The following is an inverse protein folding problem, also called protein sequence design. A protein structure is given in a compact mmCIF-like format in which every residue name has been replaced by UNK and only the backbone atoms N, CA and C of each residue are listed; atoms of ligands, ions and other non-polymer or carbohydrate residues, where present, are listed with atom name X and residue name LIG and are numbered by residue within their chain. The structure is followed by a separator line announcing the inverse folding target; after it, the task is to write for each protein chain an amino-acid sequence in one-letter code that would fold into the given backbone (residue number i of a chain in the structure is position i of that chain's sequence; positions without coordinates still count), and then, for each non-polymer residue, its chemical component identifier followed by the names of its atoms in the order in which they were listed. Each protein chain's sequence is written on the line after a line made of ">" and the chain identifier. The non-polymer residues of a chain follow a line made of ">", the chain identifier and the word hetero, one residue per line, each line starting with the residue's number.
data_IF_422076526358
#
_entry.id   IF_422076526358
#
_cell.length_a   1.000
_cell.length_b   1.000
_cell.length_c   1.000
_cell.angle_alpha   90.00
_cell.angle_beta   90.00
_cell.angle_gamma   90.00
#
_symmetry.space_group_name_H-M   'P 1'
#
loop_
_entity.id
_entity.type
_entity.pdbx_description
1 polymer ?
#
# COMPACT_ATOMS: atom_id res chain seq x y z
N UNK A 1 4.38 -2.89 -1.69
CA UNK A 1 5.27 -1.59 -2.73
C UNK A 1 4.47 -0.53 -2.63
N UNK A 2 4.98 0.45 -2.13
CA UNK A 2 4.65 1.74 -1.84
C UNK A 2 5.19 3.08 -2.57
N UNK A 3 4.71 4.12 -3.20
CA UNK A 3 4.93 4.92 -4.65
C UNK A 3 4.69 6.48 -3.91
N UNK A 4 5.59 6.94 -3.57
CA UNK A 4 6.05 8.29 -3.76
C UNK A 4 5.82 9.30 -4.95
N UNK A 5 4.41 9.71 -5.35
CA UNK A 5 3.94 10.50 -6.21
C UNK A 5 4.37 12.00 -5.92
N UNK A 6 4.41 12.77 -6.91
CA UNK A 6 4.54 14.18 -7.13
C UNK A 6 4.90 14.66 -7.89
N UNK A 7 4.15 16.36 -8.11
CA UNK A 7 4.60 17.11 -9.44
C UNK A 7 5.19 18.01 -8.87
N UNK A 8 6.15 18.55 -9.70
CA UNK A 8 7.43 19.39 -9.21
C UNK A 8 7.15 20.74 -10.78
N UNK A 9 7.87 21.90 -10.42
CA UNK A 9 8.07 22.84 -11.46
C UNK A 9 10.09 22.09 -11.57
N UNK A 10 10.51 22.73 -12.43
CA UNK A 10 11.96 22.66 -12.37
C UNK A 10 13.01 23.12 -11.33
N UNK A 11 12.25 24.06 -10.49
CA UNK A 11 13.22 24.40 -9.50
C UNK A 11 12.87 24.04 -8.53
N UNK A 12 11.53 22.83 -8.51
CA UNK A 12 11.38 21.70 -7.72
C UNK A 12 10.34 22.70 -6.16
N UNK A 13 9.82 23.23 -7.25
CA UNK A 13 8.21 23.48 -6.66
C UNK A 13 7.09 22.97 -6.62
N UNK A 14 6.29 22.62 -5.77
CA UNK A 14 4.72 21.60 -5.83
C UNK A 14 3.65 22.68 -5.41
N UNK A 15 4.01 24.13 -5.15
CA UNK A 15 3.19 25.26 -4.98
C UNK A 15 3.65 26.51 -5.39
N UNK A 16 3.10 27.67 -5.49
CA UNK A 16 3.45 29.05 -6.07
C UNK A 16 3.61 29.21 -3.99
N UNK A 17 3.89 30.16 -3.90
CA UNK A 17 4.23 30.97 -2.41
C UNK A 17 2.96 31.02 -1.60
N UNK A 18 1.71 31.49 -2.57
CA UNK A 18 0.33 31.79 -1.92
C UNK A 18 -0.33 30.45 -1.70
N UNK A 19 0.21 29.72 -2.29
CA UNK A 19 -0.03 27.78 -2.00
C UNK A 19 -0.78 27.37 -3.20
N UNK A 20 -1.14 28.33 -3.75
CA UNK A 20 -1.72 27.51 -5.15
C UNK A 20 -0.82 26.89 -6.24
N UNK A 21 -1.38 25.37 -6.15
CA UNK A 21 -0.88 24.20 -6.26
C UNK A 21 -1.32 23.82 -8.15
N UNK A 22 -2.43 24.75 -8.61
CA UNK A 22 -3.19 23.68 -9.35
C UNK A 22 -2.63 24.26 -10.83
N UNK A 23 -2.11 22.79 -11.61
CA UNK A 23 -1.72 22.75 -13.07
C UNK A 23 -0.40 22.62 -12.54
N UNK A 24 0.11 22.20 -12.24
CA UNK A 24 1.63 21.70 -11.79
C UNK A 24 2.35 21.40 -13.28
N UNK A 25 1.74 20.04 -13.50
CA UNK A 25 2.07 19.01 -14.53
C UNK A 25 1.08 19.21 -15.51
N UNK A 26 1.09 18.35 -16.69
CA UNK A 26 0.63 18.85 -18.10
C UNK A 26 -0.47 17.77 -17.52
N UNK A 27 -1.71 17.48 -18.67
CA UNK A 27 -2.63 16.69 -19.04
C UNK A 27 -2.21 15.39 -18.86
N UNK A 28 -1.31 15.51 -19.81
CA UNK A 28 -0.43 14.00 -20.34
C UNK A 28 -0.26 12.90 -19.02
N UNK A 29 0.60 14.05 -18.13
CA UNK A 29 1.01 13.45 -16.53
C UNK A 29 -0.06 13.31 -15.49
N UNK A 30 -0.83 14.57 -15.96
CA UNK A 30 -2.57 13.69 -14.65
C UNK A 30 -3.01 12.62 -15.31
N UNK A 31 -3.04 12.13 -16.64
CA UNK A 31 -3.29 10.93 -17.01
C UNK A 31 -2.71 9.82 -16.96
N UNK A 32 -1.60 9.74 -16.50
CA UNK A 32 -0.40 8.79 -16.20
C UNK A 32 -0.45 8.78 -14.87
N UNK A 33 -0.86 9.53 -14.00
CA UNK A 33 -0.84 9.58 -12.37
C UNK A 33 -2.38 8.84 -12.71
N UNK A 34 -3.51 9.00 -12.70
CA UNK A 34 -4.93 8.35 -12.93
C UNK A 34 -4.86 6.91 -13.00
N UNK A 35 -3.91 6.74 -14.34
CA UNK A 35 -3.46 5.11 -14.39
C UNK A 35 -2.93 4.48 -13.32
N UNK A 36 -2.14 5.22 -12.53
CA UNK A 36 -1.28 4.58 -11.28
C UNK A 36 -2.12 4.13 -10.51
N UNK A 37 -3.21 5.47 -9.94
CA UNK A 37 -4.37 5.55 -8.91
C UNK A 37 -4.99 4.62 -9.46
N UNK A 38 -5.53 3.59 -10.31
CA UNK A 38 -6.03 2.51 -11.09
C UNK A 38 -5.15 1.43 -10.64
N UNK A 39 -4.20 1.31 -10.41
CA UNK A 39 -3.44 0.03 -10.20
C UNK A 39 -2.76 0.26 -8.84
N UNK A 40 -3.03 1.11 -8.11
CA UNK A 40 -3.20 0.96 -6.76
C UNK A 40 -4.08 1.06 -5.91
N UNK A 41 -3.64 0.11 -4.58
CA UNK A 41 -5.01 -0.36 -3.62
C UNK A 41 -5.61 0.75 -3.11
N UNK A 42 -4.72 1.52 -2.86
CA UNK A 42 -4.86 2.81 -1.59
C UNK A 42 -4.26 3.96 -2.16
N UNK A 43 -5.00 5.22 -2.08
CA UNK A 43 -4.34 6.36 -2.58
C UNK A 43 -4.28 7.41 -0.67
N UNK A 44 -3.11 8.05 -0.37
CA UNK A 44 -2.53 8.05 0.38
C UNK A 44 -2.45 9.55 0.59
N UNK A 45 -3.32 10.52 1.44
CA UNK A 45 -2.98 12.23 1.23
C UNK A 45 -2.98 12.80 2.66
N UNK A 46 -2.06 13.96 3.27
CA UNK A 46 -2.19 14.77 4.30
C UNK A 46 -3.11 15.53 4.16
N UNK A 47 -4.07 15.69 5.64
CA UNK A 47 -4.97 16.49 5.77
C UNK A 47 -5.19 18.03 5.43
N UNK A 48 -3.51 18.47 5.24
CA UNK A 48 -3.73 19.57 4.36
C UNK A 48 -3.87 19.98 2.46
N UNK A 49 -3.60 18.55 2.13
CA UNK A 49 -3.97 18.53 1.02
C UNK A 49 -5.23 18.54 0.84
N UNK A 50 -6.18 18.23 1.66
CA UNK A 50 -7.93 18.11 1.79
C UNK A 50 -8.28 19.34 2.07
N UNK A 51 -7.59 20.41 2.82
CA UNK A 51 -7.96 21.58 3.09
C UNK A 51 -7.91 22.28 1.65
N UNK A 52 -6.23 22.32 1.41
CA UNK A 52 -6.16 23.45 0.29
C UNK A 52 -6.59 22.90 -1.11
N UNK A 53 -6.89 21.51 -1.56
CA UNK A 53 -6.72 21.22 -2.94
C UNK A 53 -8.26 20.08 -3.21
N UNK A 54 -9.48 20.15 -2.09
CA UNK A 54 -10.38 19.44 -1.80
C UNK A 54 -10.43 18.32 -3.26
N UNK A 55 -9.44 17.18 -3.32
CA UNK A 55 -9.29 16.46 -4.08
C UNK A 55 -10.19 14.98 -4.40
N UNK A 56 -10.96 14.68 -5.53
CA UNK A 56 -11.67 13.68 -5.33
C UNK A 56 -10.93 12.10 -5.30
N UNK A 57 -9.63 12.26 -5.45
CA UNK A 57 -8.71 10.87 -5.34
C UNK A 57 -9.44 9.74 -6.32
N UNK A 58 -10.26 10.04 -6.89
CA UNK A 58 -10.78 8.98 -8.10
C UNK A 58 -10.21 8.75 -9.04
N UNK A 59 -10.14 7.25 -9.74
CA UNK A 59 -9.94 7.07 -11.05
C UNK A 59 -11.16 7.54 -12.16
N UNK A 60 -10.92 8.41 -13.05
CA UNK A 60 -12.08 8.28 -13.82
C UNK A 60 -12.22 7.53 -15.23
N UNK A 61 -11.45 6.24 -15.24
CA UNK A 61 -11.76 4.93 -15.96
C UNK A 61 -12.94 4.18 -15.61
N UNK A 62 -13.59 4.22 -16.77
CA UNK A 62 -14.75 3.53 -16.85
C UNK A 62 -14.78 1.77 -16.19
N UNK A 63 -15.41 1.72 -15.40
CA UNK A 63 -15.52 0.32 -15.26
C UNK A 63 -13.72 -0.20 -14.45
N UNK A 64 -13.14 0.62 -13.81
CA UNK A 64 -11.85 0.82 -13.20
C UNK A 64 -11.86 0.47 -11.53
N UNK A 65 -10.78 -0.20 -11.28
CA UNK A 65 -10.71 -0.49 -10.14
C UNK A 65 -10.61 1.46 -9.57
N UNK A 66 -11.27 1.52 -8.08
CA UNK A 66 -11.12 2.83 -7.25
C UNK A 66 -10.28 2.39 -5.94
N UNK A 67 -8.87 3.04 -5.97
CA UNK A 67 -8.33 2.80 -4.47
C UNK A 67 -8.97 3.19 -3.26
N UNK A 68 -9.21 2.77 -2.52
CA UNK A 68 -9.47 3.09 -1.01
C UNK A 68 -8.57 4.29 -0.44
N UNK A 69 -9.22 5.79 -0.42
CA UNK A 69 -8.53 7.23 0.08
C UNK A 69 -8.31 7.49 1.24
N UNK A 70 -7.29 7.12 1.67
CA UNK A 70 -7.06 7.53 2.73
C UNK A 70 -6.56 8.63 3.28
N UNK A 71 -6.46 9.31 4.40
CA UNK A 71 -6.29 10.87 4.43
C UNK A 71 -5.93 10.47 6.26
N UNK A 72 -4.73 11.11 6.40
CA UNK A 72 -3.54 11.20 7.14
C UNK A 72 -4.04 12.53 8.20
N UNK A 73 -4.75 12.40 9.54
CA UNK A 73 -4.79 14.15 9.81
C UNK A 73 -5.19 13.34 11.59
N UNK A 74 -3.36 13.88 11.80
CA UNK A 74 -3.43 13.61 13.52
C UNK A 74 -4.58 14.52 14.61
N UNK A 75 -4.63 15.77 14.33
CA UNK A 75 -5.63 16.14 15.63
C UNK A 75 -7.23 16.56 14.59
N UNK A 76 -7.24 15.56 13.27
CA UNK A 76 -8.35 15.72 12.86
C UNK A 76 -9.11 17.03 12.25
N UNK A 77 -8.23 18.20 11.97
CA UNK A 77 -8.82 19.61 11.44
C UNK A 77 -9.06 18.82 9.96
N UNK A 78 -9.81 18.89 9.79
CA UNK A 78 -10.45 18.82 8.54
C UNK A 78 -11.65 19.05 7.75
N UNK A 79 -11.85 19.57 6.58
CA UNK A 79 -13.46 20.78 6.18
C UNK A 79 -14.54 19.61 6.34
N UNK A 80 -15.13 19.80 7.21
CA UNK A 80 -16.80 19.69 7.28
C UNK A 80 -16.73 18.97 5.95
N UNK A 81 -16.96 19.56 5.03
CA UNK A 81 -17.69 19.16 3.43
C UNK A 81 -16.39 19.35 2.67
N UNK A 82 -15.87 18.15 2.21
CA UNK A 82 -14.97 17.71 0.95
C UNK A 82 -15.42 16.69 0.28
N UNK A 83 -15.07 16.46 -1.10
CA UNK A 83 -15.04 15.47 -1.65
C UNK A 83 -15.05 14.14 -1.99
N UNK A 84 -14.04 13.84 -0.89
CA UNK A 84 -13.41 12.65 -0.11
C UNK A 84 -14.56 11.86 0.83
N UNK A 85 -15.49 13.11 1.43
CA UNK A 85 -16.47 12.15 2.31
C UNK A 85 -17.52 11.63 1.63
N UNK A 86 -17.73 11.63 0.40
CA UNK A 86 -18.89 11.29 -0.56
C UNK A 86 -18.28 9.93 -0.80
N UNK A 87 -18.47 9.25 0.03
CA UNK A 87 -18.15 6.93 -0.09
C UNK A 87 -19.03 6.75 -1.18
N UNK A 88 -20.35 7.19 -2.05
CA UNK A 88 -20.58 6.33 -3.02
C UNK A 88 -19.54 6.31 -4.28
N UNK A 89 -18.57 7.27 -4.42
CA UNK A 89 -17.68 7.18 -5.28
C UNK A 89 -16.37 6.28 -5.48
N UNK A 90 -15.85 6.37 -3.83
CA UNK A 90 -14.90 5.25 -3.57
C UNK A 90 -14.85 5.19 -2.13
N UNK A 91 -14.62 4.30 -1.54
CA UNK A 91 -14.36 4.29 -0.08
C UNK A 91 -13.24 5.10 0.17
N UNK A 92 -13.51 5.82 1.45
CA UNK A 92 -12.37 6.41 2.47
C UNK A 92 -12.24 6.17 3.84
N UNK A 93 -11.09 6.82 4.83
CA UNK A 93 -10.45 6.21 5.46
C UNK A 93 -9.67 6.85 5.88
N UNK A 94 -10.07 7.71 6.96
CA UNK A 94 -9.43 8.68 8.02
C UNK A 94 -8.74 7.89 8.77
N UNK A 95 -7.37 8.08 8.92
CA UNK A 95 -6.35 8.01 9.97
C UNK A 95 -6.10 8.69 10.92
N UNK A 96 -6.54 8.94 12.39
CA UNK A 96 -6.06 9.89 13.38
C UNK A 96 -5.43 9.85 14.51
N UNK A 97 -5.01 10.36 15.50
CA UNK A 97 -4.72 10.23 16.65
C UNK A 97 -5.75 10.34 17.93
N UNK A 98 -5.54 8.68 18.29
CA UNK A 98 -6.77 8.68 19.49
C UNK A 98 -7.12 9.89 20.30
N UNK A 99 -8.78 9.84 20.25
CA UNK A 99 -9.41 11.33 20.94
C UNK A 99 -9.37 12.24 20.31
N UNK A 100 -9.15 12.05 18.77
CA UNK A 100 -8.94 13.44 18.30
C UNK A 100 -10.71 13.99 17.36
N UNK A 101 -10.76 15.06 18.39
CA UNK A 101 -12.38 15.51 18.05
C UNK A 101 -13.30 14.52 17.91
N UNK A 102 -13.96 13.81 18.75
CA UNK A 102 -15.13 12.57 18.71
C UNK A 102 -16.72 13.50 17.75
N UNK A 103 -16.58 14.61 18.08
CA UNK A 103 -18.10 15.39 17.13
C UNK A 103 -17.53 15.20 15.64
N UNK A 104 -16.67 14.96 15.24
CA UNK A 104 -16.48 15.06 14.11
C UNK A 104 -16.01 13.77 13.03
N UNK A 105 -15.24 12.56 14.30
CA UNK A 105 -15.60 11.31 14.21
C UNK A 105 -16.48 10.78 13.74
N UNK A 106 -17.67 10.90 14.43
CA UNK A 106 -19.01 10.47 14.37
C UNK A 106 -19.94 11.19 13.00
N UNK A 107 -19.43 12.20 12.75
CA UNK A 107 -19.83 12.99 11.30
C UNK A 107 -19.35 11.88 10.21
N UNK A 108 -18.38 11.94 10.35
CA UNK A 108 -17.57 11.25 9.26
C UNK A 108 -17.57 9.31 9.30
N UNK A 109 -18.23 9.30 10.74
CA UNK A 109 -18.86 7.69 10.18
C UNK A 109 -20.40 7.76 9.83
N UNK A 110 -21.09 9.08 10.29
CA UNK A 110 -22.45 9.17 9.94
C UNK A 110 -22.66 8.61 8.33
N UNK A 111 -21.30 9.18 7.73
CA UNK A 111 -21.27 9.46 6.18
C UNK A 111 -20.64 8.03 5.65
N UNK A 112 -20.27 7.31 6.39
CA UNK A 112 -19.91 6.04 5.75
C UNK A 112 -18.58 5.91 5.54
N UNK A 113 -17.80 7.53 6.17
CA UNK A 113 -16.52 6.96 6.00
C UNK A 113 -15.84 6.33 7.18
N UNK A 114 -15.16 5.50 7.39
CA UNK A 114 -14.07 4.52 7.95
C UNK A 114 -13.08 5.33 9.20
N UNK A 115 -13.09 5.66 10.29
CA UNK A 115 -11.79 6.62 10.77
C UNK A 115 -11.41 5.40 12.28
N UNK A 116 -9.96 5.33 12.01
CA UNK A 116 -9.29 4.67 12.22
C UNK A 116 -8.23 4.86 13.34
N UNK A 117 -8.29 4.84 14.79
CA UNK A 117 -7.68 5.53 15.61
C UNK A 117 -6.12 5.18 15.76
N UNK A 118 -5.04 5.77 16.12
CA UNK A 118 -3.64 4.81 16.34
C UNK A 118 -3.25 6.28 17.72
N UNK A 119 -2.74 5.21 18.28
CA UNK A 119 -2.40 6.07 19.79
C UNK A 119 -1.30 7.18 19.54
N UNK A 120 -0.56 7.17 18.36
CA UNK A 120 0.87 7.63 17.78
C UNK A 120 0.61 7.25 16.12
N UNK A 121 -0.01 8.27 15.85
CA UNK A 121 -0.31 8.35 13.46
C UNK A 121 1.30 8.54 12.75
N UNK A 122 2.18 7.28 12.77
CA UNK A 122 3.05 7.72 11.60
C UNK A 122 3.32 7.37 10.39
N UNK A 123 2.95 7.47 9.49
CA UNK A 123 3.73 6.67 8.00
C UNK A 123 3.97 4.95 8.34
N UNK A 124 4.85 4.52 9.04
CA UNK A 124 4.83 3.41 9.39
C UNK A 124 3.54 2.40 10.09
N UNK A 125 2.66 2.85 10.69
CA UNK A 125 1.87 2.60 11.42
C UNK A 125 0.70 2.45 10.31
N UNK A 126 0.14 2.99 9.92
CA UNK A 126 -0.54 3.62 8.47
C UNK A 126 0.00 2.40 7.52
N UNK A 127 1.06 2.44 7.08
CA UNK A 127 1.21 1.29 6.13
C UNK A 127 1.77 -0.30 6.69
N UNK A 128 1.45 -0.62 8.10
CA UNK A 128 1.47 -1.71 8.66
C UNK A 128 0.11 -2.04 8.91
N UNK A 129 -0.99 -0.96 8.72
CA UNK A 129 -2.51 -0.96 8.54
C UNK A 129 -2.83 -1.54 7.57
N UNK A 130 -1.87 -0.63 6.36
CA UNK A 130 -2.60 -0.99 5.24
C UNK A 130 -2.32 -2.60 4.62
N UNK A 131 -0.65 -3.06 5.25
CA UNK A 131 -0.34 -4.07 4.93
C UNK A 131 -1.36 -5.39 5.59
N UNK A 132 -1.58 -5.15 6.90
CA UNK A 132 -2.68 -6.32 7.28
C UNK A 132 -4.33 -6.15 6.79
N UNK A 133 -4.42 -5.43 5.79
CA UNK A 133 -5.83 -5.23 4.93
C UNK A 133 -5.05 -5.86 3.58
N UNK A 134 -4.11 -6.44 3.48
CA UNK A 134 -3.77 -7.45 2.21
C UNK A 134 -3.31 -6.38 1.14
N UNK A 135 -3.51 -4.62 1.11
CA UNK A 135 -2.59 -3.75 0.53
C UNK A 135 -1.66 -4.22 -0.31
N UNK A 136 -1.18 -4.20 -1.69
CA UNK A 136 0.26 -5.13 -1.80
C UNK A 136 0.39 -3.34 -2.72
N UNK A 137 -0.35 -2.40 -2.87
CA UNK A 137 0.46 -1.51 -3.98
C UNK A 137 -0.23 -0.13 -3.23
N UNK A 138 0.71 0.69 -2.71
CA UNK A 138 -0.07 2.05 -1.92
C UNK A 138 0.67 3.33 -2.81
N UNK A 139 -0.31 4.26 -3.32
CA UNK A 139 0.07 5.59 -3.78
C UNK A 139 -0.08 6.83 -2.78
N UNK A 140 1.68 7.36 -2.40
CA UNK A 140 1.17 8.03 -1.93
C UNK A 140 1.35 9.83 -2.75
N UNK A 141 0.31 10.80 -2.48
CA UNK A 141 0.29 11.85 -3.23
C UNK A 141 0.00 13.13 -2.36
N UNK A 142 1.11 13.35 -1.11
CA UNK A 142 1.33 14.18 -0.22
C UNK A 142 1.89 15.13 -0.79
N UNK A 143 1.96 16.16 0.15
CA UNK A 143 2.73 17.15 0.59
C UNK A 143 4.50 17.06 1.05
N UNK A 144 4.97 17.95 1.18
CA UNK A 144 6.64 17.70 1.84
C UNK A 144 6.78 17.31 3.21
N UNK A 145 5.28 17.59 3.93
CA UNK A 145 5.60 17.60 5.42
C UNK A 145 4.89 16.06 5.55
N UNK A 146 4.57 15.28 5.30
CA UNK A 146 3.94 13.77 4.63
C UNK A 146 5.02 13.18 4.15
N UNK A 147 5.55 13.38 3.32
CA UNK A 147 6.57 12.60 2.52
C UNK A 147 7.55 12.55 3.10
N UNK A 148 7.92 13.32 3.75
CA UNK A 148 9.46 13.37 4.41
C UNK A 148 9.26 12.11 5.59
N UNK A 149 8.37 11.93 6.48
CA UNK A 149 8.55 11.12 7.40
C UNK A 149 8.05 9.68 6.94
N UNK A 150 7.34 9.89 5.58
CA UNK A 150 7.31 8.65 4.97
C UNK A 150 8.49 8.19 4.30
N UNK A 151 9.24 8.71 4.02
CA UNK A 151 10.26 8.84 3.23
C UNK A 151 11.45 7.83 4.91
N UNK A 152 11.24 8.97 5.98
CA UNK A 152 11.87 8.93 7.11
C UNK A 152 11.99 7.62 7.69
N UNK A 153 10.50 7.12 7.35
CA UNK A 153 9.81 5.67 8.20
C UNK A 153 10.37 4.75 7.35
N UNK A 154 11.06 4.40 6.23
CA UNK A 154 10.95 3.73 5.46
C UNK A 154 10.48 3.08 4.36
N UNK A 155 9.15 3.69 4.54
CA UNK A 155 7.99 3.07 3.78
C UNK A 155 7.71 3.69 2.26
N UNK A 156 8.32 4.66 2.41
CA UNK A 156 8.63 4.89 0.51
C UNK A 156 9.45 4.13 -0.20
N UNK A 157 9.23 3.42 -0.71
CA UNK A 157 10.16 1.77 -2.01
C UNK A 157 10.31 2.16 -3.49
N UNK A 158 9.27 3.12 -4.04
CA UNK A 158 9.32 3.81 -5.37
C UNK A 158 9.26 5.49 -5.31
N UNK A 159 9.80 6.42 -6.19
CA UNK A 159 9.44 7.81 -6.26
C UNK A 159 8.85 7.52 -7.72
N UNK A 160 7.65 8.40 -7.97
CA UNK A 160 7.26 8.97 -9.54
C UNK A 160 6.89 9.96 -9.44
N UNK A 161 8.21 10.71 -9.77
CA UNK A 161 8.55 12.82 -10.54
C UNK A 161 8.03 12.87 -11.62
N UNK A 162 7.49 13.86 -11.47
CA UNK A 162 6.71 14.76 -12.78
C UNK A 162 7.56 16.01 -12.86
N UNK A 163 8.42 16.71 -13.25
CA UNK A 163 8.78 17.33 -14.06
C UNK A 163 8.36 18.34 -14.94
N UNK A 164 7.66 19.54 -14.34
CA UNK A 164 7.43 20.48 -15.43
C UNK A 164 8.17 21.81 -15.66
N UNK A 165 7.88 21.93 -17.01
CA UNK A 165 9.39 23.17 -17.53
C UNK A 165 8.72 24.34 -16.90
N UNK A 166 8.74 24.91 -15.89
CA UNK A 166 8.25 25.84 -14.71
C UNK A 166 8.97 26.19 -14.20
N UNK A 167 9.28 27.23 -13.46
CA UNK A 167 10.41 28.31 -12.48
C UNK A 167 8.81 28.83 -11.86
N UNK A 168 9.31 28.73 -10.40
CA UNK A 168 8.36 29.83 -9.23
C UNK A 168 9.34 30.28 -8.65
N UNK A 169 10.24 29.98 -8.29
CA UNK A 169 11.22 30.52 -7.29
C UNK A 169 10.65 30.58 -5.66
N UNK A 170 10.80 31.55 -4.87
CA UNK A 170 10.53 31.35 -3.47
C UNK A 170 10.60 30.63 -2.49
N UNK A 171 11.32 30.96 -1.37
CA UNK A 171 11.87 30.74 -0.16
C UNK A 171 10.79 29.77 1.19
N UNK A 172 9.80 30.41 0.54
CA UNK A 172 8.35 29.67 0.97
C UNK A 172 8.16 28.92 0.53
N UNK A 173 7.85 28.42 -1.20
CA UNK A 173 7.22 27.94 -2.09
C UNK A 173 7.51 26.27 -1.27
N UNK A 174 6.71 25.62 -1.67
CA UNK A 174 6.35 24.17 -0.90
C UNK A 174 7.34 23.49 -1.97
N UNK A 175 7.98 22.03 -1.23
CA UNK A 175 8.84 21.39 -2.61
C UNK A 175 8.54 20.02 -2.20
N UNK A 176 8.43 18.98 -3.00
CA UNK A 176 8.08 17.60 -2.79
C UNK A 176 8.27 16.53 -1.39
N UNK A 177 9.27 17.26 -1.14
CA UNK A 177 9.93 16.61 0.13
C UNK A 177 10.18 17.77 1.22
N UNK A 178 9.91 17.47 2.26
CA UNK A 178 10.05 18.31 3.56
C UNK A 178 11.65 17.91 3.98
N UNK A 179 11.94 18.34 5.35
CA UNK A 179 12.88 18.28 6.14
C UNK A 179 13.56 16.98 5.99
N UNK A 180 14.16 16.31 5.63
CA UNK A 180 15.24 14.88 6.06
C UNK A 180 15.94 14.83 6.45
N UNK A 181 16.47 16.06 7.83
CA UNK A 181 17.44 16.36 8.49
C UNK A 181 18.80 16.34 7.80
N UNK A 182 19.05 16.08 6.58
CA UNK A 182 20.63 16.06 6.15
C UNK A 182 20.76 17.19 5.88
N UNK A 183 22.44 17.59 6.41
CA UNK A 183 23.28 18.54 6.57
C UNK A 183 24.21 18.78 5.27
N UNK A 184 24.81 17.40 5.11
CA UNK A 184 25.72 16.98 3.66
C UNK A 184 25.02 16.38 2.93
N UNK A 185 25.21 16.57 1.65
CA UNK A 185 25.54 16.08 0.20
C UNK A 185 25.67 14.74 0.31
N UNK A 186 26.67 14.16 0.52
CA UNK A 186 27.25 12.82 1.07
C UNK A 186 26.11 11.82 1.87
N UNK A 187 25.17 12.62 2.50
CA UNK A 187 24.09 11.73 3.23
C UNK A 187 22.66 11.73 2.00
N UNK A 188 22.58 12.42 0.96
CA UNK A 188 21.55 12.47 -0.18
C UNK A 188 21.08 10.91 -0.25
N UNK A 189 19.75 10.84 -0.09
CA UNK A 189 18.88 9.57 -0.67
C UNK A 189 19.30 9.35 -2.27
N UNK A 190 19.91 8.28 -2.79
CA UNK A 190 19.95 8.01 -4.22
C UNK A 190 18.97 7.14 -4.32
N UNK A 191 18.39 7.20 -5.54
CA UNK A 191 17.49 6.40 -6.40
C UNK A 191 18.55 5.19 -7.23
N UNK A 192 17.57 4.29 -7.11
CA UNK A 192 18.58 3.67 -7.90
C UNK A 192 17.05 2.72 -9.38
N UNK A 193 17.93 1.72 -10.03
CA UNK A 193 17.24 2.09 -11.19
C UNK A 193 15.90 2.94 -12.13
N UNK A 194 17.10 3.99 -12.08
CA UNK A 194 16.88 5.05 -12.53
C UNK A 194 16.19 5.39 -14.26
N UNK A 195 15.12 5.78 -14.09
CA UNK A 195 14.75 5.96 -16.12
C UNK A 195 13.96 7.15 -15.87
N UNK A 196 14.29 7.92 -16.89
CA UNK A 196 13.90 8.53 -17.58
C UNK A 196 13.17 8.84 -19.14
N UNK A 197 11.74 9.61 -18.76
CA UNK A 197 10.89 9.38 -20.03
C UNK A 197 9.92 10.87 -20.10
N UNK A 198 9.67 11.08 -21.22
CA UNK A 198 9.03 12.08 -22.04
C UNK A 198 7.57 12.18 -21.73
N UNK A 199 6.38 13.08 -20.45
CA UNK A 199 5.54 12.85 -21.02
C UNK A 199 4.60 14.16 -20.87
N UNK A 200 4.68 14.02 -22.43
CA UNK A 200 3.96 15.50 -22.88
C UNK A 200 5.04 16.79 -22.92
N UNK A 201 4.92 17.77 -22.01
CA UNK A 201 5.72 18.44 -21.98
C UNK A 201 6.46 18.28 -20.71
N UNK A 202 6.32 17.40 -19.93
CA UNK A 202 6.60 17.26 -18.99
C UNK A 202 7.77 15.98 -18.57
N UNK A 203 9.06 16.07 -17.78
CA UNK A 203 9.64 15.12 -17.81
C UNK A 203 9.30 14.08 -16.72
N UNK A 204 9.11 12.80 -16.74
CA UNK A 204 8.59 11.63 -15.54
C UNK A 204 10.30 11.32 -15.44
N UNK A 205 10.59 11.70 -14.29
CA UNK A 205 11.43 11.05 -13.22
C UNK A 205 11.30 9.65 -12.38
N UNK A 206 11.37 8.30 -12.36
CA UNK A 206 10.96 7.29 -11.26
C UNK A 206 12.54 6.18 -11.36
N UNK A 207 12.49 6.20 -9.93
CA UNK A 207 13.47 4.69 -9.28
C UNK A 207 13.17 4.65 -7.90
N UNK A 208 13.82 3.51 -7.01
CA UNK A 208 13.79 3.21 -5.78
C UNK A 208 14.49 3.85 -5.29
N UNK A 209 14.11 3.76 -3.76
CA UNK A 209 14.54 4.33 -2.87
C UNK A 209 15.16 2.98 -1.61
N UNK A 210 16.37 2.82 -1.60
CA UNK A 210 17.00 1.76 -1.09
C UNK A 210 16.31 1.74 0.38
N UNK A 211 16.25 0.37 0.83
CA UNK A 211 16.79 -1.11 0.44
C UNK A 211 15.78 -2.16 0.23
N UNK A 212 16.33 -3.40 0.15
CA UNK A 212 15.99 -4.40 0.41
C UNK A 212 17.60 -4.85 0.43
N UNK A 213 17.70 -5.63 1.89
CA UNK A 213 16.49 -6.46 2.85
C UNK A 213 16.47 -6.08 3.82
N UNK A 214 15.29 -6.46 4.87
CA UNK A 214 15.46 -6.48 6.74
C UNK A 214 14.98 -8.16 6.38
N UNK A 215 15.73 -9.10 6.82
CA UNK A 215 15.87 -10.60 7.85
C UNK A 215 16.14 -10.67 8.99
N UNK A 216 15.13 -9.97 9.92
CA UNK A 216 15.12 -9.79 10.67
C UNK A 216 14.34 -11.51 11.15
N UNK A 217 15.22 -12.61 11.11
CA UNK A 217 15.48 -13.43 12.81
C UNK A 217 17.10 -13.93 12.13
N UNK A 218 17.82 -14.14 13.35
CA UNK A 218 19.38 -14.49 13.37
C UNK A 218 19.52 -15.68 12.70
N UNK A 219 20.68 -16.00 12.24
CA UNK A 219 21.89 -16.56 12.53
C UNK A 219 23.22 -16.11 11.71
N UNK A 220 24.07 -16.03 12.65
CA UNK A 220 25.39 -15.63 11.91
C UNK A 220 26.00 -16.98 11.80
N UNK A 221 25.90 -17.39 10.65
CA UNK A 221 27.06 -18.23 9.94
C UNK A 221 26.49 -18.43 8.19
N UNK A 222 27.25 -17.40 7.36
CA UNK A 222 27.64 -18.35 5.92
C UNK A 222 28.24 -17.44 5.83
N UNK A 223 29.54 -16.77 5.86
CA UNK A 223 30.67 -16.29 4.87
C UNK A 223 30.72 -17.05 4.18
N UNK A 224 31.47 -16.78 2.57
CA UNK A 224 31.89 -17.08 1.39
C UNK A 224 30.93 -18.15 0.80
N UNK A 225 30.69 -17.38 -0.66
CA UNK A 225 30.81 -17.52 -1.79
C UNK A 225 31.35 -16.99 -2.75
N UNK A 226 32.71 -17.05 -3.54
CA UNK A 226 33.44 -16.92 -3.90
C UNK A 226 32.96 -16.41 -5.67
N UNK A 227 33.43 -15.01 -5.92
CA UNK A 227 32.98 -14.32 -7.57
C UNK A 227 33.87 -15.32 -7.94
N UNK A 228 33.15 -16.30 -9.17
CA UNK A 228 33.41 -16.66 -10.33
C UNK A 228 32.28 -16.98 -11.42
N UNK A 229 32.49 -15.97 -12.26
CA UNK A 229 31.94 -16.33 -13.54
C UNK A 229 30.89 -17.02 -13.78
N UNK A 230 29.57 -16.44 -14.14
CA UNK A 230 28.50 -16.80 -14.69
C UNK A 230 28.32 -16.14 -15.89
N UNK A 231 28.65 -16.87 -17.29
CA UNK A 231 28.67 -16.22 -18.41
C UNK A 231 27.17 -15.61 -18.83
N UNK A 232 27.10 -14.68 -19.40
CA UNK A 232 25.79 -14.12 -20.30
C UNK A 232 24.63 -14.90 -20.77
N UNK A 233 23.48 -14.84 -20.40
CA UNK A 233 22.57 -16.38 -20.54
C UNK A 233 21.81 -14.68 -21.24
N UNK A 234 21.43 -14.50 -22.50
CA UNK A 234 20.34 -13.54 -23.32
C UNK A 234 19.17 -14.57 -22.66
N UNK A 235 18.74 -14.61 -21.48
CA UNK A 235 16.96 -14.27 -21.90
C UNK A 235 16.46 -13.78 -20.67
N UNK A 236 15.92 -12.62 -20.55
CA UNK A 236 15.23 -11.41 -19.38
C UNK A 236 14.20 -12.90 -19.21
N UNK A 237 14.44 -13.12 -17.56
CA UNK A 237 13.31 -13.90 -17.08
C UNK A 237 11.51 -12.55 -16.88
N UNK A 238 10.98 -13.19 -17.73
CA UNK A 238 9.97 -12.37 -17.26
C UNK A 238 9.62 -12.22 -16.04
N UNK A 239 9.68 -11.04 -15.92
CA UNK A 239 9.53 -10.51 -14.26
C UNK A 239 8.01 -10.78 -13.90
N UNK A 240 7.99 -11.78 -13.28
CA UNK A 240 6.56 -12.10 -12.88
C UNK A 240 6.07 -11.04 -11.69
N UNK A 241 5.17 -10.02 -12.49
CA UNK A 241 4.39 -9.37 -11.54
C UNK A 241 3.73 -10.20 -11.22
N UNK A 242 3.23 -9.58 -9.75
CA UNK A 242 2.16 -10.28 -8.86
C UNK A 242 1.26 -9.38 -9.28
N UNK A 243 0.18 -10.19 -9.91
CA UNK A 243 -0.88 -9.42 -10.40
C UNK A 243 -1.94 -8.76 -9.42
N UNK A 244 -2.44 -7.73 -9.36
CA UNK A 244 -3.61 -7.55 -8.43
C UNK A 244 -4.84 -8.54 -9.34
N UNK A 245 -5.91 -8.59 -7.89
CA UNK A 245 -6.73 -9.51 -8.16
C UNK A 245 -7.98 -8.94 -9.00
N UNK A 246 -8.20 -8.00 -9.62
CA UNK A 246 -8.52 -7.15 -10.80
C UNK A 246 -7.78 -7.12 -12.06
N UNK A 247 -6.52 -7.77 -12.05
CA UNK A 247 -5.78 -7.54 -13.73
C UNK A 247 -6.37 -8.67 -14.08
N UNK A 248 -5.68 -8.91 -15.76
CA UNK A 248 -5.63 -10.17 -16.17
C UNK A 248 -5.42 -11.67 -16.24
N UNK A 249 -4.87 -11.91 -14.87
CA UNK A 249 -4.31 -13.05 -14.29
C UNK A 249 -4.36 -12.53 -12.92
N UNK A 250 -5.33 -12.18 -12.34
CA UNK A 250 -5.64 -11.62 -10.66
C UNK A 250 -6.02 -12.56 -10.41
N UNK A 251 -7.20 -13.89 -10.79
CA UNK A 251 -7.01 -14.75 -10.16
C UNK A 251 -5.93 -15.82 -9.66
N UNK A 252 -5.08 -15.65 -10.21
CA UNK A 252 -4.26 -16.53 -9.33
C UNK A 252 -3.61 -15.18 -7.98
N UNK A 253 -3.49 -14.60 -7.33
CA UNK A 253 -3.55 -13.24 -6.38
C UNK A 253 -3.93 -14.33 -5.23
N UNK A 254 -3.61 -14.74 -3.99
CA UNK A 254 -4.16 -15.03 -3.23
C UNK A 254 -5.17 -14.36 -2.32
N UNK A 255 -5.26 -12.85 -2.65
CA UNK A 255 -6.20 -12.09 -2.34
C UNK A 255 -7.22 -11.80 -3.56
N UNK A 256 -7.50 -12.99 -4.66
CA UNK A 256 -8.50 -13.21 -5.46
C UNK A 256 -9.85 -13.84 -4.81
N UNK A 257 -10.99 -12.62 -5.38
CA UNK A 257 -12.37 -13.27 -4.36
C UNK A 257 -12.89 -14.45 -5.20
N UNK A 258 -11.91 -15.27 -6.22
CA UNK A 258 -12.06 -16.70 -6.66
C UNK A 258 -12.40 -17.54 -5.71
N UNK A 259 -13.32 -18.17 -5.83
CA UNK A 259 -13.55 -19.49 -4.80
C UNK A 259 -12.72 -20.37 -5.46
N UNK A 260 -11.87 -21.46 -4.29
CA UNK A 260 -11.59 -22.47 -4.67
C UNK A 260 -12.06 -23.81 -3.47
N UNK A 261 -12.60 -25.16 -4.36
CA UNK A 261 -12.81 -26.13 -3.65
C UNK A 261 -11.54 -27.06 -2.96
N UNK A 262 -12.03 -27.06 -2.21
CA UNK A 262 -10.61 -28.41 -1.35
C UNK A 262 -11.20 -29.37 -0.53
N UNK A 263 -10.72 -30.81 -0.65
CA UNK A 263 -11.32 -31.89 0.48
C UNK A 263 -10.99 -31.51 1.96
N UNK A 264 -11.96 -32.15 2.89
CA UNK A 264 -11.44 -31.87 3.88
C UNK A 264 -10.61 -33.07 4.05
N UNK A 265 -10.23 -33.23 5.40
CA UNK A 265 -9.38 -34.05 6.17
C UNK A 265 -10.02 -35.90 6.17
N UNK A 266 -11.25 -35.76 5.79
CA UNK A 266 -12.46 -36.85 5.29
C UNK A 266 -12.74 -37.07 3.61
N UNK A 267 -12.37 -36.56 2.99
CA UNK A 267 -12.44 -36.40 1.69
C UNK A 267 -13.49 -35.71 1.15
N UNK A 268 -14.34 -35.16 2.03
CA UNK A 268 -15.43 -33.94 1.35
C UNK A 268 -15.13 -32.33 0.63
N UNK A 269 -15.72 -32.77 -0.02
CA UNK A 269 -15.61 -30.82 -1.36
C UNK A 269 -15.74 -29.88 -0.07
N UNK A 270 -14.79 -29.04 0.56
CA UNK A 270 -15.40 -27.92 0.92
C UNK A 270 -14.96 -26.18 -0.02
N UNK A 271 -15.98 -25.91 -0.25
CA UNK A 271 -15.78 -24.10 -0.91
C UNK A 271 -15.31 -23.33 -0.02
N UNK A 272 -13.87 -22.65 -0.27
CA UNK A 272 -13.12 -21.17 0.81
C UNK A 272 -13.76 -20.19 -0.56
N UNK A 273 -14.11 -18.74 0.62
CA UNK A 273 -14.31 -17.66 -0.29
C UNK A 273 -13.22 -17.01 -1.57
N UNK A 274 -11.94 -17.61 -0.75
CA UNK A 274 -10.84 -17.39 -1.33
C UNK A 274 -9.61 -18.26 -1.18
N UNK A 275 -8.17 -18.41 -1.81
CA UNK A 275 -7.24 -19.01 -1.34
C UNK A 275 -6.78 -18.31 -0.23
N UNK A 276 -6.57 -17.05 -0.02
CA UNK A 276 -6.24 -16.44 1.30
C UNK A 276 -7.09 -17.06 2.61
N UNK A 277 -8.27 -17.27 2.37
CA UNK A 277 -9.28 -18.05 3.56
C UNK A 277 -8.65 -19.23 3.71
N UNK A 278 -8.58 -20.06 2.96
CA UNK A 278 -7.61 -21.37 2.50
C UNK A 278 -6.63 -21.58 3.64
N UNK A 279 -5.88 -20.35 3.21
CA UNK A 279 -4.44 -20.03 3.65
C UNK A 279 -4.38 -19.97 4.78
N UNK A 280 -4.72 -19.06 5.62
CA UNK A 280 -5.17 -18.15 7.21
C UNK A 280 -5.73 -19.46 7.89
N UNK A 281 -6.57 -19.93 7.19
CA UNK A 281 -7.44 -21.24 8.23
C UNK A 281 -6.55 -22.09 8.82
N UNK A 282 -5.91 -22.56 7.28
CA UNK A 282 -4.81 -23.68 7.32
C UNK A 282 -3.54 -23.56 8.55
N UNK A 283 -3.42 -22.30 9.21
CA UNK A 283 -2.65 -22.05 10.35
C UNK A 283 -3.33 -22.64 11.11
N UNK A 284 -4.29 -22.82 11.74
CA UNK A 284 -4.68 -23.80 12.99
C UNK A 284 -5.31 -25.25 12.88
N UNK A 285 -5.42 -25.37 11.51
CA UNK A 285 -5.27 -26.77 11.11
C UNK A 285 -4.81 -27.92 11.56
N UNK A 286 -5.52 -28.97 12.45
CA UNK A 286 -4.88 -30.31 13.18
C UNK A 286 -4.68 -29.60 14.80
N UNK A 287 -4.70 -28.51 15.50
CA UNK A 287 -4.24 -28.18 16.44
C UNK A 287 -6.00 -28.70 17.15
N UNK A 288 -5.81 -29.63 18.11
CA UNK A 288 -6.95 -29.86 18.78
C UNK A 288 -6.73 -29.01 20.26
N UNK A 289 -7.66 -28.08 19.78
CA UNK A 289 -7.92 -27.09 21.06
C UNK A 289 -9.31 -26.06 19.78
N UNK A 290 -10.17 -26.12 20.93
CA UNK A 290 -11.92 -25.69 20.96
C UNK A 290 -11.85 -23.96 20.52
N UNK A 291 -10.63 -23.45 20.74
CA UNK A 291 -10.22 -22.49 20.51
C UNK A 291 -9.75 -22.35 18.82
N UNK A 292 -9.02 -22.88 18.35
CA UNK A 292 -8.19 -23.15 17.40
C UNK A 292 -9.28 -23.49 16.12
N UNK A 293 -10.47 -24.24 16.74
CA UNK A 293 -11.59 -24.78 15.62
C UNK A 293 -12.51 -23.32 15.91
N UNK A 294 -12.54 -22.41 16.45
CA UNK A 294 -13.33 -21.14 16.36
C UNK A 294 -12.27 -20.08 15.42
N UNK A 295 -11.46 -20.07 15.59
CA UNK A 295 -10.71 -19.38 14.85
C UNK A 295 -10.77 -19.79 13.24
N UNK A 296 -10.60 -21.18 12.76
CA UNK A 296 -10.93 -21.62 11.16
C UNK A 296 -12.08 -20.86 10.57
N UNK A 297 -13.01 -21.29 11.85
CA UNK A 297 -14.64 -20.82 11.65
C UNK A 297 -14.79 -19.18 11.37
N UNK A 298 -14.40 -18.36 12.12
CA UNK A 298 -14.12 -17.00 11.74
C UNK A 298 -13.64 -16.76 10.87
N UNK A 299 -12.08 -17.05 10.54
CA UNK A 299 -11.54 -16.58 8.93
C UNK A 299 -12.17 -17.18 8.00
N UNK A 300 -12.80 -18.57 8.26
CA UNK A 300 -13.78 -18.76 7.08
C UNK A 300 -14.91 -17.63 6.98
N UNK A 301 -15.54 -17.87 7.88
CA UNK A 301 -16.86 -16.58 7.57
C UNK A 301 -16.55 -15.15 7.30
N UNK A 302 -15.19 -14.71 6.99
CA UNK A 302 -14.45 -13.28 6.48
C UNK A 302 -15.41 -12.90 5.22
N UNK A 303 -15.72 -11.91 5.38
CA UNK A 303 -16.48 -10.76 4.23
C UNK A 303 -15.71 -10.96 3.16
N UNK A 304 -14.30 -10.86 2.90
CA UNK A 304 -13.55 -10.74 1.73
C UNK A 304 -11.44 -11.52 2.07
N UNK A 305 -11.19 -11.44 1.36
CA UNK A 305 -9.78 -12.24 1.42
C UNK A 305 -9.01 -11.28 2.25
N UNK A 306 -8.87 -10.17 2.25
CA UNK A 306 -8.29 -8.96 3.03
C UNK A 306 -8.61 -9.19 4.44
N UNK A 307 -9.65 -9.27 4.95
CA UNK A 307 -10.43 -9.60 6.00
C UNK A 307 -10.29 -10.77 6.83
N UNK A 308 -9.86 -12.03 6.08
CA UNK A 308 -9.46 -13.66 6.14
C UNK A 308 -8.25 -13.29 6.14
N UNK A 309 -7.03 -12.53 5.68
CA UNK A 309 -6.01 -11.89 5.92
C UNK A 309 -5.43 -11.59 7.19
N UNK A 310 -6.04 -10.58 7.86
CA UNK A 310 -6.22 -9.60 9.27
C UNK A 310 -6.37 -10.50 9.84
N UNK A 311 -7.39 -11.32 10.45
CA UNK A 311 -8.41 -12.32 11.25
C UNK A 311 -6.80 -13.13 11.12
N UNK A 312 -6.56 -14.10 10.24
CA UNK A 312 -5.68 -15.04 10.33
C UNK A 312 -4.11 -14.54 10.87
N UNK A 313 -3.49 -13.37 10.69
CA UNK A 313 -2.05 -12.63 11.10
C UNK A 313 -2.65 -12.26 12.47
N UNK A 314 -3.49 -11.64 13.00
CA UNK A 314 -4.50 -11.15 14.29
C UNK A 314 -4.43 -12.29 15.36
N UNK A 315 -4.85 -12.85 15.01
CA UNK A 315 -5.04 -14.32 15.84
C UNK A 315 -3.33 -15.14 15.98
N UNK A 316 -3.21 -15.34 14.93
CA UNK A 316 -1.54 -15.93 15.22
C UNK A 316 -0.52 -15.26 15.74
N UNK A 317 -0.41 -14.02 15.79
CA UNK A 317 0.46 -12.80 16.99
C UNK A 317 0.23 -12.82 17.85
N UNK A 318 -1.81 -12.80 18.39
CA UNK A 318 -1.86 -13.29 19.70
C UNK A 318 -1.68 -14.63 20.36
N UNK A 319 -1.95 -15.38 19.76
CA UNK A 319 -1.85 -16.92 20.06
C UNK A 319 -1.14 -18.11 19.20
N UNK A 320 0.20 -17.37 19.10
CA UNK A 320 1.36 -18.18 18.16
C UNK A 320 1.05 -19.75 19.06
N UNK A 321 0.80 -20.20 20.37
CA UNK A 321 0.66 -21.25 20.53
C UNK A 321 -0.18 -22.24 19.77
N UNK A 322 -1.33 -21.73 19.27
CA UNK A 322 -2.67 -22.18 18.36
C UNK A 322 -2.12 -22.23 17.09
N UNK A 323 -1.13 -22.36 16.09
CA UNK A 323 -0.68 -22.41 15.33
C UNK A 323 -0.07 -23.41 15.34
N UNK A 324 -0.49 -24.20 14.37
CA UNK A 324 -0.13 -25.50 13.53
C UNK A 324 1.65 -25.45 14.06
N UNK A 325 2.68 -26.53 14.52
CA UNK A 325 3.68 -26.55 14.76
C UNK A 325 4.64 -26.72 13.53
N UNK A 326 4.19 -27.20 12.22
CA UNK A 326 5.01 -27.27 11.20
C UNK A 326 4.39 -26.71 9.95
N UNK A 327 4.21 -25.06 10.52
CA UNK A 327 3.41 -23.90 9.73
C UNK A 327 4.51 -23.65 9.09
N UNK A 328 5.81 -23.37 9.06
CA UNK A 328 7.03 -22.79 8.44
C UNK A 328 7.44 -23.96 7.66
N UNK A 329 7.27 -25.17 7.52
CA UNK A 329 7.24 -26.27 6.48
C UNK A 329 6.37 -26.35 5.86
N UNK A 330 5.17 -26.17 5.89
CA UNK A 330 4.03 -26.77 5.12
C UNK A 330 3.34 -25.40 4.72
N UNK A 331 3.41 -24.37 4.73
CA UNK A 331 3.20 -23.37 4.07
C UNK A 331 3.35 -23.01 2.84
N UNK A 332 4.45 -22.97 2.02
CA UNK A 332 4.43 -23.39 0.59
C UNK A 332 3.40 -24.73 -0.20
N UNK A 333 3.08 -25.59 0.50
CA UNK A 333 2.45 -26.71 0.28
C UNK A 333 0.94 -25.90 -0.13
N UNK A 334 0.75 -25.64 1.31
CA UNK A 334 -0.60 -25.25 1.19
C UNK A 334 -1.07 -24.34 0.17
N UNK A 335 -0.09 -23.23 -0.19
CA UNK A 335 -0.51 -22.69 -0.80
C UNK A 335 -0.48 -22.71 -2.08
N UNK A 336 0.49 -23.81 -2.88
CA UNK A 336 0.55 -24.60 -4.26
C UNK A 336 -0.83 -25.30 -3.85
N UNK A 337 -1.23 -26.40 -3.17
CA UNK A 337 -2.41 -26.89 -3.02
C UNK A 337 -3.52 -25.80 -3.36
N UNK A 338 -3.65 -24.87 -2.88
CA UNK A 338 -4.94 -23.66 -3.48
C UNK A 338 -4.70 -23.14 -4.52
N UNK A 339 -3.56 -23.33 -4.98
CA UNK A 339 -3.40 -22.50 -6.58
C UNK A 339 -3.86 -23.34 -7.38
N UNK A 340 -3.44 -24.59 -7.00
CA UNK A 340 -3.49 -25.67 -8.31
C UNK A 340 -5.02 -26.24 -8.44
N UNK A 341 -5.81 -25.74 -7.80
CA UNK A 341 -7.52 -25.78 -7.88
C UNK A 341 -8.04 -24.84 -8.55
N UNK A 342 -7.35 -23.72 -8.84
CA UNK A 342 -7.75 -22.23 -9.65
C UNK A 342 -7.10 -22.88 -11.07
N UNK A 343 -8.35 -22.24 -12.05
CA UNK A 343 -8.97 -23.00 -13.64
C UNK A 343 -7.29 -22.52 -14.40
#
# INVERSE_FOLDING_TARGET
>A
MSTLKYAMTLDGKIAASSGHSAWVSSAVSRHRVMKTRAQSDAVIVGGNTVRIDNPNLTTRLEGGHQPDRIVMSRALDLPRDANLWDVSKANTIVMTQKGSNLEFQKLLTSRGVEVVEFDFLSPRAVMEHCYMRGYLSVLWECGGMLSAPAIQDGVVHKVLAFIAPKIVGGLRAATPVGELGMVQMTQALKLSDVAFEQTGPDMLVTGYLHPIPDISHGDDKLASISRENVAVIPNKPSIIRFNKPWDRYGALSTLSYHPITLPDSIGNPVVWSSVEHYYQASKFAGVNDQLAIQYIAEIQGAESPEEAARLGETLSSQRPDLVRKDWDVVKFQVMRTALQTLP
#
